data_IF_508122048762
#
_entry.id   IF_508122048762
#
_cell.length_a   1.000
_cell.length_b   1.000
_cell.length_c   1.000
_cell.angle_alpha   90.00
_cell.angle_beta   90.00
_cell.angle_gamma   90.00
#
_symmetry.space_group_name_H-M   'P 1'
#
loop_
_entity.id
_entity.type
_entity.pdbx_description
1 polymer ?
#
# COMPACT_ATOMS: atom_id res chain seq x y z
N UNK A 1 23.36 -29.24 -3.46
CA UNK A 1 23.35 -28.28 -2.53
C UNK A 1 24.56 -28.31 -1.82
N UNK A 2 25.08 -28.80 -1.02
CA UNK A 2 26.30 -28.82 0.06
C UNK A 2 27.34 -27.84 0.12
N UNK A 3 27.51 -27.56 -1.57
CA UNK A 3 28.05 -26.19 -1.91
C UNK A 3 27.55 -24.84 -2.09
N UNK A 4 26.10 -25.31 -2.04
CA UNK A 4 25.29 -23.71 -2.08
C UNK A 4 25.08 -22.74 -1.07
N UNK A 5 25.66 -21.62 -1.39
CA UNK A 5 25.22 -20.69 0.26
C UNK A 5 24.10 -20.10 -0.20
N UNK A 6 23.58 -20.18 -1.07
CA UNK A 6 22.53 -19.39 -1.94
C UNK A 6 21.18 -19.79 -2.60
N UNK A 7 20.33 -19.85 -2.65
CA UNK A 7 18.82 -20.85 -3.54
C UNK A 7 18.20 -19.38 -3.56
N UNK A 8 17.65 -19.75 -5.21
CA UNK A 8 16.69 -18.82 -5.54
C UNK A 8 15.45 -19.79 -6.09
N UNK A 9 14.11 -19.56 -5.97
CA UNK A 9 12.91 -20.04 -6.55
C UNK A 9 12.20 -19.18 -7.26
N UNK A 10 11.75 -19.43 -8.26
CA UNK A 10 10.76 -19.03 -8.84
C UNK A 10 9.66 -19.82 -9.04
N UNK A 11 8.58 -19.27 -8.21
CA UNK A 11 7.32 -19.64 -7.81
C UNK A 11 6.17 -19.68 -8.70
N UNK A 12 5.94 -20.95 -9.31
CA UNK A 12 4.35 -20.84 -9.90
C UNK A 12 3.50 -21.83 -8.87
N UNK A 13 2.69 -22.35 -9.43
CA UNK A 13 1.22 -22.75 -8.67
C UNK A 13 1.62 -24.23 -8.22
N UNK A 14 2.02 -24.85 -9.02
CA UNK A 14 2.82 -26.17 -9.17
C UNK A 14 4.08 -26.78 -9.37
N UNK A 15 4.45 -25.83 -9.80
CA UNK A 15 5.86 -25.75 -10.41
C UNK A 15 6.89 -24.93 -9.92
N UNK A 16 7.71 -25.64 -9.63
CA UNK A 16 9.31 -24.76 -8.82
C UNK A 16 10.53 -24.42 -9.81
N UNK A 17 11.27 -23.79 -10.00
CA UNK A 17 12.26 -23.70 -10.66
C UNK A 17 12.94 -23.14 -9.58
N UNK A 18 13.96 -23.83 -9.47
CA UNK A 18 15.38 -23.97 -8.12
C UNK A 18 16.42 -23.54 -8.85
N UNK A 19 17.07 -22.61 -8.44
CA UNK A 19 18.74 -22.62 -8.65
C UNK A 19 20.14 -22.12 -7.20
N UNK A 20 20.71 -22.73 -7.61
CA UNK A 20 21.92 -22.42 -6.48
C UNK A 20 23.02 -22.09 -6.57
N UNK A 21 24.11 -21.28 -6.11
CA UNK A 21 24.87 -20.70 -6.20
C UNK A 21 26.12 -21.01 -5.36
N UNK A 22 26.87 -20.76 -5.17
CA UNK A 22 27.88 -20.97 -3.92
C UNK A 22 28.56 -19.49 -3.70
N UNK A 23 29.31 -19.28 -3.03
CA UNK A 23 30.00 -18.17 -2.14
C UNK A 23 30.60 -17.08 -3.26
N UNK A 24 30.86 -17.54 -4.74
CA UNK A 24 31.64 -16.74 -5.51
C UNK A 24 30.60 -16.48 -6.67
N UNK A 25 29.22 -16.63 -6.40
CA UNK A 25 28.02 -16.56 -6.99
C UNK A 25 28.21 -17.22 -8.37
N UNK A 26 28.80 -18.57 -8.51
CA UNK A 26 28.68 -19.53 -9.59
C UNK A 26 27.31 -20.42 -9.44
N UNK A 27 27.00 -20.79 -10.19
CA UNK A 27 25.58 -21.70 -10.28
C UNK A 27 26.30 -23.40 -10.30
N UNK A 28 25.39 -24.08 -9.22
CA UNK A 28 26.12 -25.34 -8.68
C UNK A 28 24.66 -26.07 -8.66
N UNK A 29 23.65 -25.52 -8.96
CA UNK A 29 22.43 -26.01 -9.04
C UNK A 29 21.00 -25.71 -9.61
N UNK A 30 20.75 -26.71 -10.13
CA UNK A 30 19.47 -25.99 -11.16
C UNK A 30 18.77 -27.38 -11.66
N UNK A 31 17.02 -27.37 -10.78
CA UNK A 31 16.34 -28.66 -10.45
C UNK A 31 15.22 -27.60 -10.60
N UNK A 32 13.53 -28.63 -11.49
CA UNK A 32 12.56 -28.21 -11.95
C UNK A 32 11.70 -29.50 -10.96
N UNK A 33 11.06 -28.36 -9.67
CA UNK A 33 10.47 -29.41 -9.00
C UNK A 33 8.67 -29.05 -9.72
N UNK A 34 8.08 -30.57 -9.89
CA UNK A 34 6.74 -30.76 -10.34
C UNK A 34 5.85 -30.78 -9.37
N UNK A 35 6.05 -30.69 -7.85
CA UNK A 35 4.87 -30.87 -6.84
C UNK A 35 5.33 -29.78 -5.71
N UNK A 36 3.80 -29.35 -4.81
CA UNK A 36 4.24 -28.87 -3.96
C UNK A 36 4.82 -29.51 -2.43
N UNK A 37 4.50 -30.92 -2.83
CA UNK A 37 5.22 -31.89 -1.52
C UNK A 37 6.39 -31.68 -1.84
N UNK A 38 6.92 -32.43 -3.28
CA UNK A 38 8.89 -32.16 -3.80
C UNK A 38 8.97 -31.27 -2.96
N UNK A 39 8.64 -29.92 -3.40
CA UNK A 39 9.34 -28.27 -3.32
C UNK A 39 9.31 -28.33 -1.54
N UNK A 40 8.61 -28.79 -0.59
CA UNK A 40 8.19 -28.65 0.74
C UNK A 40 9.26 -29.61 1.05
N UNK A 41 9.37 -30.97 0.41
CA UNK A 41 10.23 -32.00 0.95
C UNK A 41 11.70 -31.63 0.71
N UNK A 42 11.76 -31.02 -0.47
CA UNK A 42 13.19 -30.08 -0.54
C UNK A 42 13.36 -29.11 0.06
N UNK A 43 12.69 -27.98 0.72
CA UNK A 43 12.90 -27.09 2.04
C UNK A 43 13.28 -27.63 3.10
N UNK A 44 12.83 -28.96 3.38
CA UNK A 44 12.99 -29.52 4.53
C UNK A 44 14.61 -30.15 4.43
N UNK A 45 15.00 -30.42 3.36
CA UNK A 45 16.37 -30.47 3.24
C UNK A 45 17.53 -29.49 2.80
N UNK A 46 17.07 -28.27 2.99
CA UNK A 46 18.08 -27.69 2.67
C UNK A 46 18.85 -27.08 4.37
N UNK A 47 19.91 -27.10 4.18
CA UNK A 47 20.91 -26.35 5.35
C UNK A 47 20.53 -25.00 5.75
N UNK A 48 20.59 -24.69 7.13
CA UNK A 48 20.01 -23.74 7.72
C UNK A 48 21.11 -22.54 7.31
N UNK A 49 22.17 -22.91 7.02
CA UNK A 49 23.62 -22.11 6.58
C UNK A 49 22.68 -21.35 4.96
N UNK A 50 21.96 -22.05 4.19
CA UNK A 50 21.75 -21.38 2.87
C UNK A 50 20.62 -20.09 2.87
N UNK A 51 20.98 -19.23 2.12
CA UNK A 51 20.20 -17.98 2.28
C UNK A 51 19.09 -18.78 1.06
N UNK A 52 17.95 -18.21 1.07
CA UNK A 52 16.45 -18.61 0.15
C UNK A 52 15.88 -17.47 -0.13
N UNK A 53 16.05 -16.98 -1.41
CA UNK A 53 15.61 -16.34 -2.01
C UNK A 53 14.00 -16.48 -3.27
N UNK A 54 13.60 -15.46 -3.21
CA UNK A 54 12.29 -15.83 -3.90
C UNK A 54 11.26 -14.23 -4.19
N UNK A 55 11.12 -14.14 -5.35
CA UNK A 55 10.31 -12.77 -5.70
C UNK A 55 8.68 -13.02 -5.12
N UNK A 56 8.45 -11.87 -5.19
CA UNK A 56 6.95 -11.13 -4.52
C UNK A 56 6.13 -11.98 -5.43
N UNK A 57 4.99 -13.04 -5.00
CA UNK A 57 4.63 -13.59 -5.57
C UNK A 57 3.27 -14.87 -4.92
N UNK A 58 1.95 -14.80 -5.43
CA UNK A 58 1.58 -15.23 -4.73
C UNK A 58 2.04 -16.61 -4.27
N UNK A 59 1.81 -16.99 -3.10
CA UNK A 59 2.44 -18.29 -1.79
C UNK A 59 3.49 -17.70 -1.42
N UNK A 60 4.77 -17.15 -2.04
CA UNK A 60 5.71 -16.38 -1.46
C UNK A 60 5.41 -16.42 0.30
N UNK A 61 4.82 -15.71 0.66
CA UNK A 61 4.68 -15.61 2.13
C UNK A 61 4.83 -16.61 3.02
N UNK A 62 3.72 -18.34 2.49
CA UNK A 62 3.82 -19.15 3.23
C UNK A 62 5.33 -20.21 3.04
N UNK A 63 5.88 -19.72 2.02
CA UNK A 63 7.21 -20.37 1.82
C UNK A 63 8.07 -20.33 2.59
N UNK A 64 7.79 -18.63 2.59
CA UNK A 64 9.34 -17.77 3.28
C UNK A 64 9.16 -17.98 5.00
N UNK A 65 7.76 -18.19 5.43
CA UNK A 65 7.71 -18.57 7.03
C UNK A 65 7.81 -19.88 6.93
N UNK A 66 7.54 -20.88 6.07
CA UNK A 66 8.05 -22.11 6.46
C UNK A 66 9.81 -22.25 6.81
N UNK A 67 10.67 -21.34 6.18
CA UNK A 67 11.69 -21.20 6.10
C UNK A 67 12.46 -20.79 6.92
N UNK A 68 11.58 -19.35 7.86
CA UNK A 68 11.92 -19.04 9.09
C UNK A 68 11.18 -19.25 9.97
N UNK A 69 10.82 -20.75 10.38
CA UNK A 69 10.33 -21.79 11.10
C UNK A 69 11.44 -22.71 11.33
N UNK A 70 12.23 -22.84 9.96
CA UNK A 70 13.21 -23.71 10.25
C UNK A 70 14.87 -23.42 10.59
N UNK A 71 14.80 -21.99 10.93
CA UNK A 71 16.03 -21.33 11.03
C UNK A 71 16.82 -20.76 9.80
N UNK A 72 16.04 -21.66 9.01
CA UNK A 72 16.75 -20.51 7.35
C UNK A 72 16.71 -18.57 7.13
N UNK A 73 17.40 -18.34 6.32
CA UNK A 73 17.05 -17.10 6.11
C UNK A 73 16.42 -16.66 4.56
N UNK A 74 15.22 -15.98 4.85
CA UNK A 74 14.26 -16.11 3.71
C UNK A 74 14.11 -14.50 3.40
N UNK A 75 14.57 -14.37 2.15
CA UNK A 75 14.60 -13.00 1.29
C UNK A 75 13.64 -12.98 0.50
N UNK A 76 12.46 -11.97 0.31
CA UNK A 76 11.11 -11.68 -0.38
C UNK A 76 12.02 -10.45 -1.10
N UNK A 77 12.12 -10.90 -2.61
CA UNK A 77 12.67 -9.83 -3.39
C UNK A 77 10.95 -8.97 -4.12
N UNK A 78 11.18 -7.61 -3.77
CA UNK A 78 10.46 -7.43 -5.23
C UNK A 78 10.41 -7.61 -6.78
N UNK A 79 9.62 -7.73 -7.37
CA UNK A 79 9.11 -8.44 -8.72
C UNK A 79 9.60 -7.55 -9.77
N UNK A 80 9.49 -6.04 -9.36
CA UNK A 80 9.74 -5.07 -10.40
C UNK A 80 11.57 -4.84 -10.43
N UNK A 81 12.57 -5.31 -9.01
CA UNK A 81 13.21 -4.90 -8.92
C UNK A 81 14.33 -6.37 -9.60
N UNK A 82 13.22 -7.40 -9.59
CA UNK A 82 13.64 -9.23 -10.34
C UNK A 82 14.09 -8.56 -11.28
N UNK A 83 13.21 -7.98 -11.83
CA UNK A 83 12.77 -7.91 -13.54
C UNK A 83 14.01 -7.38 -14.21
N UNK A 84 14.31 -6.37 -13.61
CA UNK A 84 15.42 -5.30 -13.75
C UNK A 84 16.74 -5.98 -14.23
N UNK A 85 17.12 -7.55 -13.23
CA UNK A 85 18.36 -8.22 -13.48
C UNK A 85 17.85 -9.03 -14.26
N UNK A 86 17.15 -9.55 -15.19
CA UNK A 86 16.96 -10.54 -15.83
C UNK A 86 17.78 -10.56 -17.13
N UNK A 87 18.25 -11.47 -17.97
CA UNK A 87 19.08 -11.57 -18.92
C UNK A 87 18.11 -12.64 -19.61
N UNK A 88 18.08 -12.18 -21.17
CA UNK A 88 17.67 -13.26 -22.12
C UNK A 88 16.17 -13.35 -22.08
N UNK A 89 15.51 -14.34 -22.74
CA UNK A 89 13.96 -14.58 -22.96
C UNK A 89 13.28 -14.92 -21.80
N UNK A 90 12.24 -14.45 -21.46
CA UNK A 90 11.13 -14.63 -20.36
C UNK A 90 11.06 -16.35 -20.00
N UNK A 91 11.46 -17.39 -19.01
CA UNK A 91 11.04 -18.90 -18.75
C UNK A 91 11.72 -18.73 -17.76
N UNK A 92 11.17 -19.95 -16.79
CA UNK A 92 11.28 -19.85 -15.44
C UNK A 92 12.46 -20.43 -14.75
N UNK A 93 13.44 -21.12 -15.84
CA UNK A 93 15.00 -20.93 -15.63
C UNK A 93 15.76 -19.24 -15.48
N UNK A 94 15.56 -18.69 -16.55
CA UNK A 94 15.69 -17.30 -16.18
C UNK A 94 15.28 -16.28 -15.37
N UNK A 95 14.47 -16.40 -15.16
CA UNK A 95 13.60 -15.95 -13.81
C UNK A 95 13.91 -16.34 -12.39
N UNK A 96 14.53 -17.59 -12.04
CA UNK A 96 14.94 -18.02 -10.83
C UNK A 96 16.69 -17.69 -11.12
N UNK A 97 17.06 -17.36 -12.05
CA UNK A 97 18.86 -16.73 -12.21
C UNK A 97 18.61 -15.21 -12.26
N UNK A 98 17.69 -14.37 -12.45
CA UNK A 98 17.42 -13.00 -12.35
C UNK A 98 17.11 -13.12 -10.93
N UNK A 99 16.49 -14.15 -9.69
CA UNK A 99 16.13 -13.37 -8.68
C UNK A 99 17.67 -13.64 -7.53
N UNK A 100 18.56 -14.84 -8.38
CA UNK A 100 20.10 -14.79 -7.96
C UNK A 100 20.51 -13.78 -7.98
N UNK A 101 20.79 -12.97 -9.08
CA UNK A 101 21.18 -12.18 -9.23
C UNK A 101 20.90 -10.55 -8.34
N UNK A 102 19.42 -10.48 -8.28
CA UNK A 102 18.75 -9.61 -7.75
C UNK A 102 19.32 -9.32 -6.44
N UNK A 103 19.31 -10.64 -5.66
CA UNK A 103 19.60 -11.05 -4.23
C UNK A 103 21.01 -10.33 -3.91
N UNK A 104 22.25 -10.18 -5.28
CA UNK A 104 23.38 -9.47 -4.54
C UNK A 104 23.33 -8.46 -4.88
N UNK A 105 22.69 -7.82 -5.40
CA UNK A 105 22.27 -5.87 -5.06
C UNK A 105 22.00 -5.81 -3.72
N UNK A 106 22.80 -5.51 -2.88
CA UNK A 106 22.29 -5.04 -1.31
C UNK A 106 21.69 -3.73 -1.48
N UNK A 107 21.09 -3.21 -2.16
CA UNK A 107 20.48 -1.95 -2.28
C UNK A 107 18.95 -2.33 -2.48
N UNK A 108 18.80 -3.94 -2.94
CA UNK A 108 17.28 -3.95 -3.20
C UNK A 108 16.61 -4.73 -1.11
N UNK A 109 16.30 -4.10 -1.18
CA UNK A 109 15.20 -4.41 0.13
C UNK A 109 14.16 -5.39 0.05
N UNK A 110 14.41 -6.39 0.94
CA UNK A 110 13.65 -7.52 0.93
C UNK A 110 11.86 -7.07 1.41
N UNK A 111 11.01 -7.89 0.61
CA UNK A 111 9.52 -7.98 1.78
C UNK A 111 9.67 -8.31 2.62
N UNK A 112 9.41 -7.77 3.71
CA UNK A 112 8.99 -8.43 4.78
C UNK A 112 8.30 -9.74 5.22
N UNK A 113 8.71 -10.45 6.08
CA UNK A 113 7.60 -12.05 6.24
C UNK A 113 6.61 -11.55 7.46
N UNK A 114 5.64 -11.58 6.65
CA UNK A 114 4.19 -11.12 7.42
C UNK A 114 3.73 -12.61 8.32
N UNK A 115 3.58 -12.18 9.20
CA UNK A 115 2.52 -13.23 10.13
C UNK A 115 1.11 -13.33 9.19
N UNK A 116 0.68 -14.50 9.83
CA UNK A 116 -0.70 -14.89 8.97
C UNK A 116 -1.56 -13.53 9.61
N UNK A 117 -1.64 -13.07 10.70
CA UNK A 117 -2.63 -12.12 11.05
C UNK A 117 -2.33 -10.89 10.16
N UNK A 118 -1.37 -10.58 10.28
CA UNK A 118 -0.42 -9.24 9.07
C UNK A 118 -1.13 -9.60 8.00
N UNK A 119 -0.90 -10.33 7.06
CA UNK A 119 -1.38 -11.23 6.15
C UNK A 119 -3.16 -11.02 6.06
N UNK A 120 -3.53 -11.88 6.82
CA UNK A 120 -5.26 -11.37 6.97
C UNK A 120 -5.57 -10.29 7.10
N UNK A 121 -4.97 -9.28 7.57
CA UNK A 121 -5.06 -7.64 7.87
C UNK A 121 -4.97 -6.96 6.39
N UNK A 122 -3.88 -7.70 5.86
CA UNK A 122 -3.68 -6.96 4.29
C UNK A 122 -4.85 -7.36 3.04
N UNK A 123 -5.36 -8.60 3.86
CA UNK A 123 -6.54 -9.21 3.11
C UNK A 123 -7.92 -8.30 3.03
N UNK A 124 -8.03 -7.89 4.19
CA UNK A 124 -9.07 -7.32 4.47
C UNK A 124 -9.30 -5.73 3.67
N UNK A 125 -7.86 -5.31 3.40
CA UNK A 125 -7.78 -3.73 3.15
C UNK A 125 -7.81 -4.01 1.73
N UNK A 126 -7.05 -5.03 0.94
CA UNK A 126 -7.55 -5.66 -0.27
C UNK A 126 -9.05 -5.67 -1.28
N UNK A 127 -9.47 -6.50 -0.29
CA UNK A 127 -10.51 -6.56 -0.36
C UNK A 127 -12.20 -5.27 -0.47
N UNK A 128 -11.93 -4.62 0.79
CA UNK A 128 -12.14 -3.36 0.94
C UNK A 128 -12.28 -2.50 -0.47
N UNK A 129 -10.49 -2.06 -0.87
CA UNK A 129 -10.46 -1.34 -2.30
C UNK A 129 -10.89 -2.23 -3.38
N UNK A 130 -11.13 -3.55 -3.11
CA UNK A 130 -11.68 -4.11 -4.58
C UNK A 130 -13.16 -3.91 -4.15
N UNK A 131 -13.83 -3.49 -3.66
CA UNK A 131 -15.35 -3.12 -2.95
C UNK A 131 -15.57 -1.50 -3.34
N UNK A 132 -14.51 -0.41 -2.88
CA UNK A 132 -14.87 0.60 -3.24
C UNK A 132 -14.91 0.97 -4.38
N UNK A 133 -13.72 0.19 -5.21
CA UNK A 133 -13.36 0.35 -6.73
C UNK A 133 -14.89 -0.23 -7.81
N UNK A 134 -15.24 -1.32 -7.36
CA UNK A 134 -16.64 -2.04 -8.10
C UNK A 134 -17.39 -0.49 -7.91
N UNK A 135 -17.98 -0.44 -6.40
CA UNK A 135 -18.56 0.75 -6.04
C UNK A 135 -18.52 2.15 -6.88
N UNK A 136 -17.43 2.51 -7.14
CA UNK A 136 -17.80 3.77 -7.94
C UNK A 136 -17.71 3.26 -9.50
N UNK A 137 -16.99 2.45 -9.69
CA UNK A 137 -17.68 2.11 -11.34
C UNK A 137 -18.96 1.36 -11.52
N UNK A 138 -19.48 1.05 -10.59
CA UNK A 138 -21.01 1.15 -10.98
C UNK A 138 -21.52 2.32 -10.88
N UNK A 139 -21.11 3.09 -10.00
CA UNK A 139 -22.15 4.86 -10.04
C UNK A 139 -21.27 5.00 -11.81
N UNK A 140 -20.62 5.25 -11.93
CA UNK A 140 -20.05 6.41 -13.00
C UNK A 140 -21.29 5.03 -13.75
N UNK A 141 -21.07 3.89 -14.11
CA UNK A 141 -22.02 3.51 -14.97
C UNK A 141 -23.27 3.80 -15.21
N UNK A 142 -24.28 3.44 -14.02
CA UNK A 142 -25.43 4.26 -13.90
C UNK A 142 -25.73 5.50 -14.25
N UNK A 143 -24.73 6.40 -14.21
CA UNK A 143 -24.31 7.75 -14.24
C UNK A 143 -23.95 8.03 -15.69
N UNK A 144 -23.63 7.02 -16.74
CA UNK A 144 -23.44 7.07 -18.21
C UNK A 144 -24.76 6.87 -18.44
N UNK A 145 -25.32 5.62 -18.08
CA UNK A 145 -27.01 5.24 -19.14
C UNK A 145 -27.58 6.47 -18.94
N UNK A 146 -27.80 7.20 -17.72
CA UNK A 146 -28.60 7.92 -17.77
C UNK A 146 -28.75 9.36 -18.35
N UNK A 147 -27.22 9.71 -18.63
CA UNK A 147 -26.43 10.74 -19.42
C UNK A 147 -26.89 10.55 -21.08
N UNK A 148 -26.76 9.48 -21.49
CA UNK A 148 -27.30 8.57 -23.07
C UNK A 148 -28.52 8.84 -22.88
N UNK A 149 -29.97 9.36 -21.73
CA UNK A 149 -30.86 9.58 -22.19
C UNK A 149 -31.26 11.48 -21.61
N UNK A 150 -30.30 12.31 -21.63
CA UNK A 150 -30.52 13.30 -21.01
C UNK A 150 -30.38 13.69 -19.81
N UNK A 151 -30.19 13.03 -19.11
CA UNK A 151 -30.41 12.76 -17.82
C UNK A 151 -28.95 13.05 -17.09
N UNK A 152 -28.63 14.33 -16.52
CA UNK A 152 -27.25 14.75 -16.01
C UNK A 152 -27.81 14.85 -14.69
N UNK A 153 -26.60 13.81 -14.00
CA UNK A 153 -26.32 13.95 -12.44
C UNK A 153 -25.33 14.82 -11.99
N UNK A 154 -25.38 14.89 -10.50
CA UNK A 154 -24.05 15.20 -9.94
C UNK A 154 -22.95 14.37 -9.20
N UNK A 155 -21.83 14.24 -9.42
CA UNK A 155 -21.37 13.48 -8.45
C UNK A 155 -21.08 13.27 -7.39
N UNK A 156 -20.97 11.88 -6.86
CA UNK A 156 -20.39 11.84 -5.06
C UNK A 156 -21.72 10.27 -5.26
N UNK A 157 -21.60 10.01 -3.88
CA UNK A 157 -22.46 9.38 -3.08
C UNK A 157 -23.79 9.65 -2.63
N UNK A 158 -23.91 10.95 -2.28
CA UNK A 158 -25.19 11.53 -1.62
C UNK A 158 -26.19 11.62 -2.60
N UNK A 159 -25.40 12.05 -4.36
CA UNK A 159 -26.07 12.63 -5.45
C UNK A 159 -26.61 11.08 -6.04
N UNK A 160 -25.98 9.99 -5.81
CA UNK A 160 -26.53 8.81 -6.41
C UNK A 160 -27.46 8.41 -5.63
N UNK A 161 -27.28 8.30 -4.22
CA UNK A 161 -28.32 7.15 -3.19
C UNK A 161 -29.54 8.23 -3.30
N UNK A 162 -29.31 9.69 -3.29
CA UNK A 162 -30.84 10.16 -3.31
C UNK A 162 -31.82 10.55 -4.66
N UNK A 163 -31.26 10.89 -5.58
CA UNK A 163 -31.67 10.91 -7.22
C UNK A 163 -31.85 9.97 -7.95
N UNK A 164 -31.07 8.66 -7.92
CA UNK A 164 -31.40 8.06 -8.71
C UNK A 164 -33.22 7.21 -8.23
N UNK A 165 -33.31 7.00 -7.45
CA UNK A 165 -35.02 6.23 -7.21
C UNK A 165 -35.55 7.26 -7.28
N UNK A 166 -35.34 8.12 -7.08
CA UNK A 166 -36.46 9.41 -7.84
C UNK A 166 -36.63 9.14 -8.91
N UNK A 167 -35.55 9.65 -10.18
CA UNK A 167 -35.68 9.60 -11.54
C UNK A 167 -36.27 8.24 -12.12
N UNK A 168 -35.95 7.06 -11.20
CA UNK A 168 -36.66 6.03 -11.53
C UNK A 168 -38.03 5.84 -11.35
N UNK A 169 -38.80 6.92 -10.47
CA UNK A 169 -40.28 6.68 -10.06
C UNK A 169 -40.69 8.18 -10.83
N UNK A 170 -39.84 8.74 -11.56
CA UNK A 170 -40.85 9.67 -12.42
C UNK A 170 -40.80 9.28 -13.84
N UNK A 171 -42.03 8.81 -14.13
CA UNK A 171 -42.56 8.93 -15.53
C UNK A 171 -42.73 9.73 -16.21
N UNK A 172 -42.07 10.88 -16.03
CA UNK A 172 -41.84 11.84 -17.19
C UNK A 172 -40.56 12.57 -17.42
N UNK A 173 -39.52 11.10 -17.03
CA UNK A 173 -38.07 10.76 -17.81
C UNK A 173 -37.92 9.93 -18.93
N UNK A 174 -37.35 10.16 -20.03
CA UNK A 174 -37.53 9.66 -20.88
C UNK A 174 -36.54 8.45 -21.38
N UNK A 175 -36.98 7.56 -20.10
CA UNK A 175 -36.21 6.18 -19.27
C UNK A 175 -37.06 4.99 -20.61
N UNK A 176 -36.62 4.36 -20.85
CA UNK A 176 -37.57 3.13 -21.06
C UNK A 176 -37.72 2.32 -20.16
N UNK A 177 -38.91 1.45 -20.30
CA UNK A 177 -39.34 0.77 -18.46
C UNK A 177 -37.97 -0.53 -18.50
N UNK A 178 -37.58 -1.06 -19.44
CA UNK A 178 -36.46 -2.32 -19.28
C UNK A 178 -35.14 -1.53 -18.89
N UNK A 179 -34.84 -0.01 -19.15
CA UNK A 179 -34.00 0.71 -18.20
C UNK A 179 -33.39 1.09 -17.30
N UNK A 180 -35.05 1.49 -17.05
CA UNK A 180 -35.09 1.37 -15.36
C UNK A 180 -35.38 0.18 -14.30
N UNK A 181 -35.36 -1.17 -14.82
CA UNK A 181 -35.64 -2.00 -14.46
C UNK A 181 -33.87 -2.52 -13.75
N UNK A 182 -33.32 -2.27 -15.01
CA UNK A 182 -31.58 -2.70 -14.92
C UNK A 182 -31.23 -1.54 -14.18
N UNK A 183 -31.10 -0.28 -14.21
CA UNK A 183 -30.36 0.86 -13.44
C UNK A 183 -30.99 0.89 -11.68
N UNK A 184 -32.12 0.22 -11.43
CA UNK A 184 -32.58 -0.10 -10.37
C UNK A 184 -31.61 -1.36 -9.79
N UNK A 185 -31.52 -2.73 -10.47
CA UNK A 185 -30.76 -3.78 -9.92
C UNK A 185 -29.19 -3.44 -9.73
N UNK A 186 -28.43 -2.36 -10.40
CA UNK A 186 -27.42 -1.72 -10.38
C UNK A 186 -27.40 -0.80 -8.97
N UNK A 187 -28.31 -0.41 -8.86
CA UNK A 187 -28.70 0.68 -8.05
C UNK A 187 -28.74 -0.42 -6.37
N UNK A 188 -29.36 -1.27 -6.20
CA UNK A 188 -29.20 -2.61 -5.67
C UNK A 188 -28.34 -3.31 -5.03
N UNK A 189 -27.52 -3.32 -6.62
CA UNK A 189 -25.60 -4.14 -5.65
C UNK A 189 -25.09 -2.65 -5.60
N UNK A 190 -25.12 -1.71 -6.24
CA UNK A 190 -24.19 -0.08 -5.52
C UNK A 190 -24.48 -0.39 -4.27
N UNK A 191 -25.26 -0.28 -3.62
CA UNK A 191 -26.15 -0.57 -2.50
C UNK A 191 -25.10 -1.34 -1.05
N UNK A 192 -25.18 -2.46 -2.14
CA UNK A 192 -24.79 -4.24 -1.28
C UNK A 192 -23.06 -3.92 -1.14
N UNK A 193 -22.58 -2.86 -2.20
CA UNK A 193 -21.32 -3.37 -2.27
C UNK A 193 -20.75 -1.95 -1.07
N UNK A 194 -21.85 -1.24 -0.77
CA UNK A 194 -21.43 -0.05 0.34
C UNK A 194 -21.57 -0.82 1.71
N UNK A 195 -22.81 -1.42 1.78
CA UNK A 195 -22.65 -2.26 3.05
C UNK A 195 -21.20 -3.44 3.28
N UNK A 196 -20.66 -4.03 2.32
CA UNK A 196 -20.00 -4.46 2.37
C UNK A 196 -18.75 -3.72 2.30
N UNK A 197 -17.84 -2.75 2.24
CA UNK A 197 -17.24 -1.61 2.67
C UNK A 197 -16.97 -1.43 4.22
N UNK A 198 -19.04 -1.20 4.42
CA UNK A 198 -19.05 -0.40 5.80
C UNK A 198 -18.32 -1.65 6.94
N UNK A 199 -18.74 -3.09 6.49
CA UNK A 199 -18.42 -4.04 7.24
C UNK A 199 -17.12 -4.56 7.41
N UNK A 200 -16.17 -4.08 6.38
CA UNK A 200 -15.00 -4.31 6.73
C UNK A 200 -14.31 -3.13 7.36
N UNK A 201 -14.59 -2.01 7.06
CA UNK A 201 -14.26 -0.81 8.03
C UNK A 201 -14.14 -0.87 8.97
N UNK A 202 -15.42 -1.15 9.93
CA UNK A 202 -15.65 -1.55 11.02
C UNK A 202 -14.59 -2.41 11.18
N UNK A 203 -14.66 -3.44 10.71
CA UNK A 203 -13.54 -4.67 11.25
C UNK A 203 -12.43 -3.97 11.33
N UNK A 204 -11.52 -3.09 10.66
CA UNK A 204 -10.40 -2.72 10.65
C UNK A 204 -10.11 -1.54 11.93
N UNK A 205 -11.39 -0.63 11.67
CA UNK A 205 -11.83 -0.24 13.11
C UNK A 205 -11.63 -0.74 14.36
N UNK A 206 -11.88 -1.63 14.80
CA UNK A 206 -12.20 -2.40 15.50
C UNK A 206 -10.23 -3.19 16.05
N UNK A 207 -9.99 -3.18 14.70
CA UNK A 207 -8.49 -4.18 15.24
C UNK A 207 -7.36 -2.95 15.25
N UNK A 208 -7.88 -1.65 14.90
CA UNK A 208 -7.10 -0.57 15.27
C UNK A 208 -7.13 -0.18 16.91
N UNK A 209 -8.73 -0.38 17.31
CA UNK A 209 -8.62 0.34 18.51
C UNK A 209 -7.90 -1.34 19.50
N UNK A 210 -7.52 -2.49 19.23
CA UNK A 210 -7.19 -3.53 20.15
C UNK A 210 -5.51 -2.87 19.68
N UNK A 211 -5.41 -2.34 18.94
CA UNK A 211 -3.29 -2.36 19.10
C UNK A 211 -2.81 -1.36 19.45
N UNK A 212 -2.07 -1.47 20.06
CA UNK A 212 -1.51 -0.05 20.99
C UNK A 212 -0.83 0.92 20.05
N UNK A 213 0.44 0.04 18.64
CA UNK A 213 0.61 0.79 17.98
C UNK A 213 -0.44 1.67 17.46
N UNK A 214 -1.60 0.80 16.71
CA UNK A 214 -2.44 1.44 16.09
C UNK A 214 -2.80 2.87 16.66
N UNK A 215 -2.98 2.83 17.80
CA UNK A 215 -3.75 3.65 18.65
C UNK A 215 -2.78 4.97 18.97
N UNK A 216 -1.38 4.56 19.37
CA UNK A 216 -0.24 5.85 19.01
C UNK A 216 -0.02 6.04 17.39
N UNK A 217 -0.20 6.01 16.85
CA UNK A 217 -0.60 6.55 15.11
C UNK A 217 -1.86 7.13 15.15
N UNK A 218 -2.30 6.67 15.27
CA UNK A 218 -3.51 7.51 15.21
C UNK A 218 -3.82 8.89 15.59
N UNK A 219 -2.68 8.96 16.85
CA UNK A 219 -2.58 10.78 17.11
C UNK A 219 -2.30 11.55 16.42
N UNK A 220 -1.76 11.45 15.34
CA UNK A 220 -1.08 11.90 14.02
C UNK A 220 -2.35 12.34 13.36
N UNK A 221 -2.32 13.62 13.11
CA UNK A 221 -3.53 14.16 12.28
C UNK A 221 -3.67 13.94 10.79
N UNK A 222 -5.17 13.16 10.31
CA UNK A 222 -5.18 12.14 8.99
C UNK A 222 -4.91 11.30 9.26
N UNK A 223 -4.43 10.54 9.91
CA UNK A 223 -3.69 9.13 10.49
C UNK A 223 -5.19 8.46 11.23
N UNK A 224 -5.99 8.09 10.28
CA UNK A 224 -7.05 7.27 10.96
C UNK A 224 -6.84 5.57 11.38
N UNK A 225 -8.36 5.22 11.79
CA UNK A 225 -7.72 3.82 12.07
C UNK A 225 -7.12 2.88 10.28
N UNK A 226 -8.11 3.05 9.55
CA UNK A 226 -7.73 2.80 7.67
C UNK A 226 -6.17 3.06 7.72
N UNK A 227 -5.93 4.12 7.87
CA UNK A 227 -4.05 4.43 7.41
C UNK A 227 -2.84 3.31 8.68
N UNK A 228 -3.71 3.66 9.88
CA UNK A 228 -2.71 2.67 11.12
C UNK A 228 -2.37 1.13 10.72
N UNK A 229 -3.76 0.49 10.09
CA UNK A 229 -3.80 -0.70 10.14
C UNK A 229 -3.36 -1.15 8.89
N UNK A 230 -3.08 0.14 7.91
CA UNK A 230 -2.59 -0.39 6.35
C UNK A 230 -0.86 -0.27 6.54
N UNK A 231 -0.55 0.64 7.62
CA UNK A 231 0.93 0.66 7.88
C UNK A 231 1.51 -0.92 8.83
N UNK A 232 0.52 -0.94 10.04
CA UNK A 232 0.47 -2.08 10.35
C UNK A 232 0.93 -3.90 9.62
N UNK A 233 -0.05 -3.77 8.69
CA UNK A 233 -0.27 -4.66 7.74
C UNK A 233 0.77 -5.28 6.81
N UNK A 234 1.81 -3.87 6.10
CA UNK A 234 2.69 -3.87 5.79
C UNK A 234 3.63 -4.02 6.45
N UNK A 235 3.67 -4.47 7.65
CA UNK A 235 5.49 -4.58 8.66
C UNK A 235 6.18 -3.46 8.09
N UNK A 236 5.75 -1.73 8.78
CA UNK A 236 6.67 -0.86 8.90
C UNK A 236 8.06 -0.89 9.74
N UNK A 237 9.01 -2.21 9.69
CA UNK A 237 10.10 -2.16 10.73
C UNK A 237 10.93 -0.57 10.44
N UNK A 238 11.17 0.19 11.37
CA UNK A 238 11.40 1.30 11.21
C UNK A 238 13.27 0.98 10.66
N UNK A 239 13.67 0.15 11.43
CA UNK A 239 15.41 0.32 11.48
C UNK A 239 15.43 -0.21 10.07
N UNK A 240 14.85 -0.86 8.98
CA UNK A 240 15.14 -1.11 7.64
C UNK A 240 15.43 0.20 6.81
N UNK A 241 14.81 1.40 7.43
CA UNK A 241 15.18 2.56 6.56
C UNK A 241 15.98 3.61 7.40
N UNK A 242 17.16 3.77 6.52
CA UNK A 242 18.28 4.64 7.69
C UNK A 242 17.69 6.15 8.13
N UNK A 243 16.50 6.70 7.45
CA UNK A 243 16.06 7.50 8.57
C UNK A 243 14.44 7.97 8.17
N UNK A 244 13.74 8.80 8.54
CA UNK A 244 12.14 8.70 8.14
C UNK A 244 12.05 9.57 7.08
N UNK A 245 13.31 10.10 6.03
CA UNK A 245 13.27 10.95 4.75
C UNK A 245 12.72 9.68 3.47
N UNK A 246 13.57 8.65 4.07
CA UNK A 246 13.88 7.35 3.00
C UNK A 246 12.29 6.51 3.31
N UNK A 247 12.36 6.36 4.11
CA UNK A 247 10.65 5.77 4.81
C UNK A 247 9.70 6.19 3.92
N UNK A 248 9.73 7.56 3.99
CA UNK A 248 8.03 8.13 3.43
C UNK A 248 8.32 8.00 2.02
N UNK A 249 9.44 8.48 0.89
CA UNK A 249 9.80 7.52 -0.27
C UNK A 249 9.35 6.54 -0.73
N UNK A 250 9.61 5.57 -0.02
CA UNK A 250 9.40 4.35 0.26
C UNK A 250 7.68 3.81 0.08
N UNK A 251 6.91 5.09 0.65
CA UNK A 251 5.46 5.38 0.12
C UNK A 251 5.12 6.34 -0.99
N UNK A 252 6.19 6.40 -1.83
CA UNK A 252 6.25 7.49 -3.34
C UNK A 252 5.66 8.48 -2.83
N UNK A 253 5.59 9.39 -1.15
CA UNK A 253 4.95 10.37 -1.10
C UNK A 253 6.23 11.71 -1.44
N UNK A 254 6.80 11.54 -1.91
CA UNK A 254 8.17 12.18 -2.23
C UNK A 254 8.17 12.71 -3.51
N UNK A 255 8.54 13.75 -3.62
CA UNK A 255 8.90 14.44 -5.22
C UNK A 255 9.91 14.09 -5.79
N UNK A 256 9.73 13.52 -7.33
CA UNK A 256 10.69 13.29 -7.76
C UNK A 256 11.75 14.41 -8.12
N UNK A 257 12.66 13.61 -7.93
CA UNK A 257 14.30 14.41 -8.02
C UNK A 257 14.99 14.47 -9.25
N UNK A 258 15.06 15.38 -10.11
CA UNK A 258 15.87 15.30 -11.23
C UNK A 258 16.75 16.82 -11.25
N UNK A 259 18.20 15.61 -10.87
CA UNK A 259 19.55 16.08 -10.42
C UNK A 259 20.31 16.48 -11.87
N UNK A 260 21.02 17.45 -12.20
CA UNK A 260 21.53 17.62 -14.00
C UNK A 260 23.06 18.49 -13.14
N UNK A 261 23.90 18.19 -13.15
CA UNK A 261 25.48 19.14 -13.31
C UNK A 261 24.76 19.88 -11.33
N UNK A 262 24.98 20.93 -11.33
CA UNK A 262 24.75 21.61 -9.91
C UNK A 262 23.34 22.31 -9.51
N UNK A 263 22.68 21.63 -10.47
CA UNK A 263 20.52 22.29 -10.50
C UNK A 263 20.12 20.97 -9.69
N UNK A 264 19.21 21.11 -9.03
CA UNK A 264 18.87 19.88 -8.30
C UNK A 264 17.28 20.74 -8.77
N UNK A 265 16.61 19.98 -9.12
CA UNK A 265 14.98 20.06 -9.24
C UNK A 265 13.63 19.19 -9.01
N UNK A 266 13.17 19.69 -8.02
CA UNK A 266 11.89 19.01 -7.38
C UNK A 266 11.16 19.17 -8.25
N UNK A 267 10.28 17.64 -9.09
CA UNK A 267 9.55 17.58 -9.97
C UNK A 267 8.05 16.97 -8.97
N UNK A 268 7.12 16.27 -10.03
CA UNK A 268 5.93 15.87 -9.26
C UNK A 268 6.35 14.48 -8.50
N UNK A 269 5.09 14.76 -7.80
CA UNK A 269 5.21 13.76 -6.90
C UNK A 269 5.72 12.12 -7.32
N UNK A 270 6.37 11.56 -6.72
CA UNK A 270 7.37 9.58 -7.31
C UNK A 270 5.88 8.97 -7.56
N UNK A 271 5.36 8.48 -8.50
CA UNK A 271 4.51 7.50 -8.32
C UNK A 271 4.72 5.80 -8.07
N UNK A 272 6.21 5.62 -7.75
CA UNK A 272 6.73 4.19 -7.27
C UNK A 272 6.31 4.31 -5.89
N UNK A 273 6.24 3.15 -5.27
CA UNK A 273 6.03 2.40 -4.14
C UNK A 273 4.38 1.97 -3.90
N UNK A 274 3.80 2.21 -2.44
CA UNK A 274 2.73 1.34 -2.67
C UNK A 274 1.57 2.72 -2.51
N UNK A 275 0.85 2.38 -4.00
CA UNK A 275 -0.11 3.16 -4.15
C UNK A 275 -1.50 3.13 -3.62
N UNK A 276 -1.47 2.39 -2.70
CA UNK A 276 -2.77 1.73 -1.79
C UNK A 276 -2.51 3.11 -0.39
N UNK A 277 -1.49 2.95 -0.07
CA UNK A 277 -1.27 3.23 1.07
C UNK A 277 -1.04 5.21 1.11
N UNK A 278 -0.24 5.08 0.06
CA UNK A 278 -0.20 6.79 -0.35
C UNK A 278 -1.43 7.26 -1.03
N UNK A 279 -2.08 6.59 -1.09
CA UNK A 279 -3.92 7.28 -1.33
C UNK A 279 -4.42 7.30 -0.30
N UNK A 280 -4.33 6.39 0.33
CA UNK A 280 -5.20 6.55 1.93
C UNK A 280 -4.12 7.88 2.67
N UNK A 281 -2.90 8.05 2.70
CA UNK A 281 -2.18 9.27 3.65
C UNK A 281 -3.02 10.26 2.88
N UNK A 282 -2.76 10.79 1.79
CA UNK A 282 -2.86 11.70 0.68
C UNK A 282 -4.78 12.16 1.02
N UNK A 283 -5.44 11.08 1.25
CA UNK A 283 -6.47 11.42 1.62
C UNK A 283 -7.27 11.73 3.33
N UNK A 284 -6.27 11.34 4.20
CA UNK A 284 -5.93 11.83 5.49
C UNK A 284 -5.93 13.01 5.41
N UNK A 285 -4.98 13.40 4.63
CA UNK A 285 -4.45 14.99 4.40
C UNK A 285 -5.52 15.91 4.21
N UNK A 286 -6.02 15.06 3.08
CA UNK A 286 -7.29 16.37 2.41
C UNK A 286 -8.08 16.07 3.27
N UNK A 287 -8.40 14.89 4.76
CA UNK A 287 -9.72 14.93 5.41
C UNK A 287 -9.71 16.66 6.61
N UNK A 288 -7.79 16.57 6.74
CA UNK A 288 -7.38 17.78 7.84
C UNK A 288 -7.53 19.04 7.28
N UNK A 289 -6.91 19.27 5.80
CA UNK A 289 -6.88 20.47 5.11
C UNK A 289 -8.41 21.21 5.09
N UNK A 290 -9.89 20.15 5.18
CA UNK A 290 -11.08 20.60 4.99
C UNK A 290 -11.28 21.31 6.46
N UNK A 291 -10.66 20.60 7.98
CA UNK A 291 -11.09 21.19 8.88
C UNK A 291 -10.22 22.42 9.27
N UNK A 292 -9.51 22.91 8.76
CA UNK A 292 -8.16 23.92 9.07
C UNK A 292 -9.30 25.21 8.62
N UNK A 293 -9.34 25.68 10.37
CA UNK A 293 -10.12 27.12 10.06
C UNK A 293 -9.10 28.18 9.48
N UNK A 294 -9.61 29.29 9.04
CA UNK A 294 -8.67 30.35 8.31
C UNK A 294 -8.27 31.03 9.56
N UNK A 295 -9.10 31.49 10.40
CA UNK A 295 -8.92 32.32 11.75
C UNK A 295 -7.99 31.54 13.27
N UNK A 296 -7.43 30.16 12.89
CA UNK A 296 -6.73 29.19 13.63
C UNK A 296 -5.47 29.87 14.15
N UNK A 297 -5.23 30.54 14.91
CA UNK A 297 -3.69 31.08 15.76
C UNK A 297 -2.48 29.61 15.88
N UNK A 298 -3.15 28.44 15.95
CA UNK A 298 -2.19 27.40 16.24
C UNK A 298 -1.31 27.26 14.99
N UNK A 299 0.13 27.28 15.61
CA UNK A 299 1.30 27.31 14.48
C UNK A 299 0.97 25.90 13.41
N UNK A 300 0.81 24.83 13.87
CA UNK A 300 0.74 23.77 12.76
C UNK A 300 -0.27 24.12 11.92
N UNK A 301 -1.62 24.71 11.97
CA UNK A 301 -2.68 25.16 11.37
C UNK A 301 -2.29 26.25 10.42
N UNK A 302 -1.30 27.33 10.71
CA UNK A 302 -1.34 28.49 10.29
C UNK A 302 0.11 27.66 9.08
N UNK A 303 0.80 26.76 9.80
CA UNK A 303 1.81 26.10 8.48
C UNK A 303 0.70 25.33 7.38
N UNK A 304 -0.46 24.58 7.47
CA UNK A 304 -1.11 24.15 6.70
C UNK A 304 -1.79 25.45 6.10
N UNK A 305 -2.10 26.36 6.60
CA UNK A 305 -2.70 27.64 5.80
C UNK A 305 -1.80 27.79 4.86
N UNK A 306 -0.35 28.45 5.24
CA UNK A 306 0.47 28.50 4.00
C UNK A 306 0.69 27.85 3.11
N UNK A 307 0.52 26.38 3.44
CA UNK A 307 0.92 25.32 1.68
C UNK A 307 -0.66 25.80 1.11
N UNK A 308 -1.46 26.00 2.01
CA UNK A 308 -2.94 25.84 0.87
C UNK A 308 -2.65 26.84 -0.37
N UNK A 309 -1.99 28.16 0.70
CA UNK A 309 -1.90 28.87 -0.28
C UNK A 309 -1.07 29.24 -1.23
N UNK A 310 0.22 28.62 -1.15
CA UNK A 310 0.97 28.47 -2.18
C UNK A 310 1.05 27.23 -3.06
N UNK A 311 0.50 26.44 -2.89
CA UNK A 311 0.55 25.24 -3.69
C UNK A 311 -0.60 24.74 -3.61
N UNK A 312 -1.75 24.98 -3.19
CA UNK A 312 -3.11 24.73 -3.35
C UNK A 312 -3.36 23.40 -2.79
N UNK A 313 -4.79 22.79 -2.98
CA UNK A 313 -5.27 22.15 -2.27
C UNK A 313 -4.37 20.80 -2.27
N UNK A 314 -3.91 20.44 -3.72
CA UNK A 314 -3.31 19.12 -3.69
C UNK A 314 -1.61 19.09 -3.15
N UNK A 315 -0.85 20.30 -3.96
CA UNK A 315 0.38 20.34 -2.77
C UNK A 315 0.24 20.09 -1.49
N UNK A 316 -0.58 20.93 -0.93
CA UNK A 316 -0.84 20.98 0.88
C UNK A 316 -1.17 19.67 1.12
N UNK A 317 -1.77 18.95 0.35
CA UNK A 317 -2.00 17.41 0.90
C UNK A 317 -0.65 16.45 1.17
N UNK A 318 -0.07 16.42 -0.27
CA UNK A 318 1.15 15.93 -0.37
C UNK A 318 2.13 16.29 0.66
N UNK A 319 2.53 17.58 1.27
CA UNK A 319 3.06 17.75 1.71
C UNK A 319 2.57 17.57 3.54
N UNK A 320 1.45 17.73 3.16
CA UNK A 320 1.32 17.32 4.85
C UNK A 320 1.28 15.13 5.08
N UNK A 321 0.74 14.15 3.60
CA UNK A 321 1.09 13.63 4.16
C UNK A 321 2.38 12.66 4.22
N UNK A 322 3.26 13.70 3.17
CA UNK A 322 4.71 13.15 3.60
C UNK A 322 5.53 13.86 4.94
N UNK A 323 4.86 14.52 5.57
CA UNK A 323 5.08 15.18 6.95
C UNK A 323 5.03 13.48 7.84
N UNK A 324 3.31 13.67 7.89
CA UNK A 324 2.54 12.17 8.80
C UNK A 324 3.44 11.08 8.81
N UNK A 325 3.88 10.94 7.33
CA UNK A 325 5.07 9.53 7.33
C UNK A 325 5.99 9.68 8.23
N UNK A 326 6.73 10.59 7.91
CA UNK A 326 7.87 10.77 8.70
C UNK A 326 7.39 11.08 10.02
N UNK A 327 6.55 11.56 10.33
CA UNK A 327 5.93 11.30 12.19
C UNK A 327 6.14 9.76 12.45
N UNK A 328 5.18 9.02 11.35
CA UNK A 328 4.84 7.71 12.10
C UNK A 328 6.04 6.50 12.03
N UNK A 329 7.26 7.37 10.97
CA UNK A 329 8.29 6.35 11.02
C UNK A 329 9.08 6.69 12.85
N UNK A 330 9.10 7.62 13.31
CA UNK A 330 9.52 8.20 14.71
C UNK A 330 8.74 7.21 15.59
N UNK A 331 7.22 7.46 15.37
CA UNK A 331 6.51 6.16 16.53
C UNK A 331 6.61 4.97 16.61
N UNK A 332 6.63 4.86 15.21
CA UNK A 332 6.94 3.21 14.77
C UNK A 332 8.45 2.66 15.85
N UNK A 333 9.51 3.69 15.69
CA UNK A 333 10.33 3.54 16.74
C UNK A 333 10.87 3.68 18.43
N UNK A 334 9.96 4.45 18.71
CA UNK A 334 9.12 4.50 20.48
C UNK A 334 7.87 4.32 20.67
N UNK A 335 7.44 3.78 21.84
CA UNK A 335 6.40 3.91 22.34
C UNK A 335 5.45 5.23 22.81
N UNK A 336 5.73 6.64 22.04
CA UNK A 336 5.52 7.65 22.21
C UNK A 336 4.14 7.90 21.49
N UNK A 337 3.54 8.90 22.40
CA UNK A 337 2.22 9.30 21.31
C UNK A 337 2.76 10.70 20.39
N UNK A 338 2.08 11.17 19.52
CA UNK A 338 2.42 12.96 18.88
C UNK A 338 1.50 13.43 19.94
N UNK A 339 2.19 14.81 20.20
CA UNK A 339 1.76 15.48 20.78
C UNK A 339 1.74 16.78 19.83
N UNK A 340 0.57 17.63 19.35
CA UNK A 340 1.30 18.88 19.24
C UNK A 340 1.84 19.77 19.85
N UNK A 341 2.22 20.84 18.90
CA UNK A 341 2.93 21.70 19.32
C UNK A 341 2.18 22.62 20.27
N UNK A 342 2.42 22.97 21.94
CA UNK A 342 1.68 23.36 22.51
C UNK A 342 1.33 25.37 21.95
N UNK A 343 0.72 25.59 22.00
CA UNK A 343 0.70 27.03 21.52
C UNK A 343 1.65 27.47 22.73
N UNK A 344 3.05 28.13 22.24
CA UNK A 344 3.99 28.67 23.25
C UNK A 344 3.09 30.22 23.73
N UNK A 345 3.39 30.19 24.91
CA UNK A 345 3.58 31.76 25.32
C UNK A 345 4.30 32.04 25.11
N UNK A 346 4.21 33.59 24.68
CA UNK A 346 5.31 34.44 23.97
C UNK A 346 5.15 34.83 25.35
N UNK A 347 6.76 34.19 26.40
CA UNK A 347 7.16 34.75 27.25
C UNK A 347 8.53 35.36 26.72
N UNK A 348 8.52 37.01 26.95
CA UNK A 348 9.07 38.09 26.71
C UNK A 348 10.51 37.53 26.91
N UNK A 349 11.46 38.47 25.55
CA UNK A 349 12.69 38.43 25.82
C UNK A 349 13.00 39.08 27.45
N UNK A 350 13.80 38.37 28.10
CA UNK A 350 15.04 39.17 29.06
C UNK A 350 16.08 38.40 28.77
N UNK A 351 17.12 39.56 28.37
CA UNK A 351 18.53 38.90 28.59
C UNK A 351 19.34 37.62 28.15
#
# INVERSE_FOLDING_TARGET
MSACTTVAVDLAKNVFQVAGEDALGQVKYEERIKSREAFLAFLYKLPNTVTVLMETGPGAQAWARILQAQGNLARILPAQRVAEHRSGAKNDRNDALAILRAGRDSLIIAVPIKTAAQLAMQALHRARQGYVRRRTAMSNQIRGLLLEHGIAMAQGELALSRNVARILEDATQPLPESLRELIDEMLGEWRHLGERVNVLTARLETAAREDETAKRLMTVRGIGPIIATALLAKQTEPERFPNARLFAAYFGTVPEQNSSGNKTRLGKMCKRGDAYLRSLAIQGAHAVLRQVRPDSEHPDDQRLQRWLSRHGQKGAAVRLANRNLRIVWVLLQNDQTYRRQPMGNQEAAVH
#
